data_IF_414405666715
#
_entry.id   IF_414405666715
#
_cell.length_a   1.000
_cell.length_b   1.000
_cell.length_c   1.000
_cell.angle_alpha   90.00
_cell.angle_beta   90.00
_cell.angle_gamma   90.00
#
_symmetry.space_group_name_H-M   'P 1'
#
loop_
_entity.id
_entity.type
_entity.pdbx_description
1 polymer ?
#
# COMPACT_ATOMS: atom_id res chain seq x y z
N UNK A 1 -15.43 -3.68 -23.34
CA UNK A 1 -14.34 -2.91 -23.71
C UNK A 1 -13.74 -3.55 -25.25
N UNK A 2 -13.62 -3.26 -26.09
CA UNK A 2 -13.29 -4.21 -27.33
C UNK A 2 -11.54 -3.54 -26.93
N UNK A 3 -11.19 -4.80 -27.46
CA UNK A 3 -9.57 -4.95 -27.52
C UNK A 3 -8.46 -3.69 -28.33
N UNK A 4 -8.95 -3.58 -29.40
CA UNK A 4 -8.41 -2.70 -29.88
C UNK A 4 -8.75 -0.86 -29.77
N UNK A 5 -9.69 -0.86 -28.06
CA UNK A 5 -9.83 0.55 -27.43
C UNK A 5 -8.39 -0.13 -25.93
N UNK A 6 -7.86 -0.78 -25.71
CA UNK A 6 -7.30 -1.17 -24.80
C UNK A 6 -5.57 -1.50 -24.79
N UNK A 7 -5.18 -0.70 -23.83
CA UNK A 7 -3.46 -0.84 -23.96
C UNK A 7 -3.59 -2.30 -23.40
N UNK A 8 -3.52 -3.10 -24.16
CA UNK A 8 -2.85 -4.63 -24.20
C UNK A 8 -1.65 -4.59 -25.24
N UNK A 9 -0.28 -4.63 -24.10
CA UNK A 9 0.88 -4.50 -24.16
C UNK A 9 1.37 -6.01 -23.96
N UNK A 10 0.96 -7.12 -24.83
CA UNK A 10 1.26 -8.33 -24.27
C UNK A 10 3.26 -8.33 -24.74
N UNK A 11 3.90 -9.47 -24.51
CA UNK A 11 5.28 -9.49 -24.86
C UNK A 11 5.30 -10.93 -25.21
N UNK A 12 6.09 -10.99 -25.98
CA UNK A 12 6.40 -12.61 -26.59
C UNK A 12 7.20 -13.06 -25.85
N UNK A 13 8.67 -12.26 -25.31
CA UNK A 13 9.37 -13.30 -24.95
C UNK A 13 9.40 -12.98 -23.63
N UNK A 14 10.03 -13.63 -22.49
CA UNK A 14 10.25 -13.58 -21.29
C UNK A 14 11.31 -12.45 -20.88
N UNK A 15 10.94 -11.26 -19.81
CA UNK A 15 12.05 -10.59 -19.80
C UNK A 15 13.22 -11.32 -19.18
N UNK A 16 14.55 -11.13 -19.30
CA UNK A 16 15.53 -11.88 -18.52
C UNK A 16 15.83 -11.79 -17.24
N UNK A 17 15.36 -10.87 -16.23
CA UNK A 17 15.05 -10.16 -15.21
C UNK A 17 14.25 -10.84 -14.06
N UNK A 18 13.13 -11.81 -14.87
CA UNK A 18 12.30 -12.66 -14.20
C UNK A 18 12.75 -14.15 -13.69
N UNK A 19 12.40 -13.75 -12.60
CA UNK A 19 13.12 -15.79 -12.49
C UNK A 19 11.60 -16.20 -11.94
N UNK A 20 10.81 -15.65 -11.30
CA UNK A 20 9.73 -16.54 -11.02
C UNK A 20 8.73 -16.64 -12.32
N UNK A 21 7.89 -17.45 -12.37
CA UNK A 21 6.34 -17.75 -13.02
C UNK A 21 6.02 -16.65 -12.81
N UNK A 22 5.25 -16.25 -11.80
CA UNK A 22 4.14 -15.09 -11.44
C UNK A 22 4.45 -13.75 -12.51
N UNK A 23 5.81 -13.47 -11.73
CA UNK A 23 6.32 -12.09 -12.60
C UNK A 23 6.24 -12.10 -14.22
N UNK A 24 7.29 -13.57 -14.48
CA UNK A 24 7.25 -13.61 -16.10
C UNK A 24 5.96 -13.48 -16.54
N UNK A 25 5.05 -14.43 -16.02
CA UNK A 25 3.34 -13.94 -16.16
C UNK A 25 2.56 -13.03 -16.45
N UNK A 26 3.10 -12.29 -15.63
CA UNK A 26 2.52 -11.01 -15.26
C UNK A 26 2.94 -10.05 -16.35
N UNK A 27 4.81 -9.98 -16.66
CA UNK A 27 4.96 -9.09 -17.70
C UNK A 27 4.05 -9.65 -19.18
N UNK A 28 4.48 -10.80 -19.88
CA UNK A 28 4.08 -11.16 -20.83
C UNK A 28 2.32 -10.79 -20.93
N UNK A 29 1.67 -11.05 -19.91
CA UNK A 29 0.15 -10.59 -20.24
C UNK A 29 -0.44 -9.24 -20.33
N UNK A 30 1.16 -8.42 -20.08
CA UNK A 30 1.01 -6.51 -20.17
C UNK A 30 -0.17 -6.84 -18.83
N UNK A 31 0.42 -6.94 -17.54
CA UNK A 31 -0.55 -6.48 -16.56
C UNK A 31 0.49 -5.67 -15.70
N UNK A 32 1.64 -6.09 -15.71
CA UNK A 32 2.54 -4.67 -15.26
C UNK A 32 3.28 -4.46 -16.03
N UNK A 33 4.37 -3.27 -15.88
CA UNK A 33 5.77 -2.90 -16.22
C UNK A 33 6.92 -2.65 -14.94
N UNK A 34 7.62 -2.93 -15.20
CA UNK A 34 9.18 -2.43 -14.27
C UNK A 34 9.34 -0.94 -14.70
N UNK A 35 9.51 0.18 -13.69
CA UNK A 35 9.60 1.52 -13.52
C UNK A 35 11.07 1.18 -13.09
N UNK A 36 11.01 1.04 -11.87
CA UNK A 36 12.33 0.53 -11.03
C UNK A 36 12.99 -0.49 -10.35
N UNK A 37 13.89 -1.46 -9.64
CA UNK A 37 13.68 -2.19 -8.48
C UNK A 37 12.15 -2.14 -7.72
N UNK A 38 11.99 -3.10 -7.59
CA UNK A 38 10.63 -2.90 -6.44
C UNK A 38 9.40 -2.09 -6.91
N UNK A 39 9.73 -1.41 -8.26
CA UNK A 39 8.64 0.05 -8.42
C UNK A 39 7.84 -0.87 -10.01
N UNK A 40 6.67 -1.14 -9.89
CA UNK A 40 5.97 -1.52 -11.03
C UNK A 40 4.58 -0.59 -11.52
N UNK A 41 4.92 -0.24 -12.18
CA UNK A 41 3.44 0.03 -13.00
C UNK A 41 2.47 -0.88 -13.59
N UNK A 42 0.98 -0.60 -12.86
CA UNK A 42 -0.22 -1.24 -13.10
C UNK A 42 -0.64 -1.11 -14.47
N UNK A 43 -0.91 -2.20 -15.73
CA UNK A 43 -1.81 -1.94 -16.58
C UNK A 43 -2.78 -1.85 -16.47
N UNK A 44 -4.06 -1.78 -17.63
CA UNK A 44 -5.05 -2.04 -17.35
C UNK A 44 -5.60 -2.98 -17.07
N UNK A 45 -5.09 -4.02 -17.55
CA UNK A 45 -5.80 -5.75 -17.42
C UNK A 45 -5.23 -5.79 -15.32
N UNK A 46 -3.81 -5.53 -15.08
CA UNK A 46 -3.23 -5.65 -13.81
C UNK A 46 -4.65 -4.80 -13.10
N UNK A 47 -4.74 -4.00 -13.37
CA UNK A 47 -5.28 -2.99 -12.40
C UNK A 47 -7.15 -3.64 -12.25
N UNK A 48 -7.14 -3.81 -13.14
CA UNK A 48 -8.46 -4.62 -13.34
C UNK A 48 -8.58 -5.43 -12.08
N UNK A 49 -7.60 -6.47 -11.76
CA UNK A 49 -7.31 -8.32 -11.18
C UNK A 49 -6.91 -7.90 -9.96
N UNK A 50 -6.56 -6.32 -9.51
CA UNK A 50 -6.10 -5.85 -8.29
C UNK A 50 -7.07 -5.04 -7.81
N UNK A 51 -8.03 -4.21 -8.51
CA UNK A 51 -9.33 -4.12 -8.00
C UNK A 51 -10.56 -5.06 -7.81
N UNK A 52 -10.72 -6.39 -7.84
CA UNK A 52 -11.28 -7.02 -8.23
C UNK A 52 -11.04 -7.55 -6.52
N UNK A 53 -9.49 -7.93 -6.43
CA UNK A 53 -9.26 -8.20 -4.92
C UNK A 53 -9.09 -7.59 -3.78
N UNK A 54 -8.99 -6.40 -4.04
CA UNK A 54 -9.28 -5.26 -2.97
C UNK A 54 -10.95 -5.01 -2.66
N UNK A 55 -11.55 -5.30 -3.69
CA UNK A 55 -13.02 -5.96 -3.56
C UNK A 55 -13.42 -6.44 -2.86
N UNK A 56 -13.05 -7.95 -2.41
CA UNK A 56 -13.48 -9.20 -1.81
C UNK A 56 -12.91 -8.81 -0.57
N UNK A 57 -11.61 -8.19 -0.54
CA UNK A 57 -10.86 -8.08 1.06
C UNK A 57 -11.71 -6.71 1.42
N UNK A 58 -12.39 -5.58 0.87
CA UNK A 58 -13.46 -4.47 1.64
C UNK A 58 -14.58 -5.28 1.74
N UNK A 59 -15.26 -6.38 0.82
CA UNK A 59 -16.36 -6.49 1.53
C UNK A 59 -16.58 -7.13 2.59
N UNK A 60 -15.54 -8.06 2.37
CA UNK A 60 -15.08 -9.14 4.04
C UNK A 60 -14.93 -8.63 5.20
N UNK A 61 -13.82 -7.66 4.88
CA UNK A 61 -13.37 -6.40 6.09
C UNK A 61 -15.14 -5.91 6.58
N UNK A 62 -15.63 -5.09 5.99
CA UNK A 62 -16.95 -4.66 5.84
C UNK A 62 -18.10 -5.69 6.81
N UNK A 63 -18.26 -6.86 5.73
CA UNK A 63 -19.14 -8.21 6.88
C UNK A 63 -18.92 -8.20 8.18
N UNK A 64 -17.18 -7.89 8.37
CA UNK A 64 -17.08 -8.46 9.68
C UNK A 64 -16.94 -7.45 10.90
N UNK A 65 -17.51 -6.13 10.29
CA UNK A 65 -17.65 -4.84 11.07
C UNK A 65 -16.91 -4.00 11.28
N UNK A 66 -15.54 -3.94 10.39
CA UNK A 66 -14.49 -3.40 10.66
C UNK A 66 -15.02 -2.06 9.41
N UNK A 67 -14.13 -0.91 9.74
CA UNK A 67 -14.27 0.51 9.28
C UNK A 67 -12.98 1.31 8.66
N UNK A 68 -13.53 1.52 6.75
CA UNK A 68 -12.43 1.58 6.34
C UNK A 68 -11.98 3.32 6.40
N UNK A 69 -10.75 3.32 6.88
CA UNK A 69 -10.00 4.76 6.52
C UNK A 69 -8.79 4.60 6.13
N UNK A 70 -8.50 5.91 5.14
CA UNK A 70 -7.45 6.50 4.61
C UNK A 70 -6.73 6.79 5.21
N UNK A 71 -5.27 6.56 5.18
CA UNK A 71 -4.34 7.02 6.05
C UNK A 71 -3.18 7.48 5.08
N UNK A 72 -2.10 8.66 5.13
CA UNK A 72 -1.03 9.18 4.84
C UNK A 72 -0.59 8.22 4.62
N UNK A 73 0.26 8.30 3.76
CA UNK A 73 1.63 7.51 3.04
C UNK A 73 2.91 7.87 3.38
N UNK A 74 3.66 9.28 3.90
CA UNK A 74 4.56 10.21 4.48
C UNK A 74 3.45 10.52 5.84
N UNK A 75 4.93 9.69 6.75
CA UNK A 75 4.47 9.84 8.58
C UNK A 75 5.14 10.87 8.97
N UNK A 76 4.80 11.83 9.84
CA UNK A 76 5.95 12.33 10.93
C UNK A 76 6.72 11.16 11.58
N UNK A 77 8.02 11.69 11.71
CA UNK A 77 9.24 11.18 12.58
C UNK A 77 8.59 11.14 13.94
N UNK A 78 7.97 11.87 14.68
CA UNK A 78 7.62 11.97 15.66
C UNK A 78 6.91 11.15 16.32
N UNK A 79 6.01 10.41 15.39
CA UNK A 79 5.15 9.17 15.78
C UNK A 79 6.29 7.90 16.11
N UNK A 80 6.52 7.88 15.19
CA UNK A 80 8.23 6.79 14.99
C UNK A 80 9.33 6.72 16.52
N UNK A 81 9.33 8.41 16.73
CA UNK A 81 10.09 8.43 18.02
C UNK A 81 9.53 7.95 18.96
N UNK A 82 8.28 8.36 19.09
CA UNK A 82 7.07 7.79 20.03
C UNK A 82 7.22 6.77 20.57
N UNK A 83 7.03 5.62 19.49
CA UNK A 83 7.13 4.37 19.29
C UNK A 83 8.51 3.44 19.82
N UNK A 84 9.30 4.27 19.47
CA UNK A 84 10.68 3.51 20.02
C UNK A 84 11.05 3.22 17.86
N UNK A 85 10.50 3.05 17.17
CA UNK A 85 10.39 2.48 15.90
C UNK A 85 11.61 3.04 14.99
N UNK A 86 11.21 4.76 15.10
CA UNK A 86 11.94 5.32 14.35
C UNK A 86 13.71 4.65 13.93
N UNK A 87 13.87 4.23 15.25
CA UNK A 87 15.78 3.57 14.91
C UNK A 87 15.63 1.90 15.10
N UNK A 88 14.56 1.45 15.27
CA UNK A 88 14.58 0.02 15.53
C UNK A 88 14.44 -0.50 13.77
N UNK A 89 13.99 0.31 12.95
CA UNK A 89 12.72 -0.57 11.76
C UNK A 89 14.65 -0.92 10.90
N UNK A 90 15.49 -0.12 11.39
CA UNK A 90 17.05 0.16 10.49
C UNK A 90 17.12 0.74 9.17
N UNK A 91 17.17 0.10 8.70
CA UNK A 91 17.57 0.42 6.74
C UNK A 91 16.34 0.46 5.69
N UNK A 92 15.63 -0.24 5.98
CA UNK A 92 14.42 0.04 5.25
C UNK A 92 13.62 0.68 5.35
N UNK A 93 13.41 1.69 6.64
CA UNK A 93 12.62 2.52 6.70
C UNK A 93 12.99 4.07 5.57
N UNK A 94 12.27 4.31 4.64
CA UNK A 94 12.86 5.06 3.81
C UNK A 94 12.32 6.50 4.33
N UNK A 95 13.29 7.40 4.66
CA UNK A 95 13.15 8.74 5.76
C UNK A 95 13.51 9.46 5.15
N UNK A 96 12.92 10.69 4.65
CA UNK A 96 12.72 11.89 4.07
C UNK A 96 12.65 13.44 5.16
N UNK A 97 13.38 13.90 4.44
CA UNK A 97 13.45 15.53 4.97
C UNK A 97 12.91 16.35 3.72
N UNK A 98 11.63 17.34 4.83
CA UNK A 98 10.91 18.25 4.01
C UNK A 98 12.04 19.87 3.47
N UNK A 99 11.71 20.73 3.24
CA UNK A 99 12.08 21.63 2.50
C UNK A 99 12.15 22.43 3.68
N UNK A 100 11.74 22.41 4.86
CA UNK A 100 11.93 23.15 6.02
C UNK A 100 12.34 22.12 7.08
N UNK A 101 13.17 21.23 6.94
CA UNK A 101 14.02 20.30 7.62
C UNK A 101 13.36 19.70 8.53
N UNK A 102 12.04 19.71 8.01
CA UNK A 102 10.94 18.32 9.49
C UNK A 102 11.62 16.92 8.64
N UNK A 103 11.52 16.03 9.93
CA UNK A 103 11.94 14.30 9.21
C UNK A 103 10.63 14.05 8.97
N UNK A 104 10.77 13.04 7.80
CA UNK A 104 9.41 12.27 7.90
C UNK A 104 9.70 10.31 7.14
N UNK A 105 8.68 9.48 7.03
CA UNK A 105 8.69 8.40 6.58
C UNK A 105 8.05 8.24 5.27
N UNK A 106 8.39 7.49 4.47
CA UNK A 106 7.50 6.90 3.68
C UNK A 106 6.96 5.21 4.97
N UNK A 107 5.66 5.69 5.40
CA UNK A 107 4.73 5.03 6.06
C UNK A 107 4.90 3.09 5.70
N UNK A 108 6.24 2.38 6.54
CA UNK A 108 5.82 0.91 5.73
C UNK A 108 5.04 0.55 6.45
N UNK A 109 4.34 0.33 7.27
CA UNK A 109 3.24 0.12 8.14
C UNK A 109 2.09 1.29 8.80
N UNK A 110 1.43 1.53 9.67
CA UNK A 110 0.11 2.16 10.15
C UNK A 110 0.05 2.28 11.80
N UNK A 111 0.62 1.35 12.18
CA UNK A 111 0.16 1.10 14.00
C UNK A 111 0.73 2.64 14.81
N UNK A 112 1.68 3.43 14.58
CA UNK A 112 1.96 4.64 14.92
C UNK A 112 0.64 5.42 14.55
N UNK A 113 0.07 5.88 13.60
CA UNK A 113 -0.46 6.63 12.66
C UNK A 113 -2.08 5.99 12.97
N UNK A 114 -2.52 4.92 13.12
CA UNK A 114 -3.82 4.25 13.96
C UNK A 114 -4.02 4.83 14.97
N UNK A 115 -3.26 4.72 15.90
CA UNK A 115 -3.15 4.69 17.33
C UNK A 115 -2.82 6.33 18.10
N UNK A 116 -2.73 7.22 17.13
CA UNK A 116 -2.73 8.72 17.05
C UNK A 116 -4.13 9.19 16.94
N UNK A 117 -4.69 8.22 15.64
CA UNK A 117 -5.90 8.42 15.45
C UNK A 117 -7.06 8.47 16.65
N UNK A 118 -6.91 6.74 16.72
CA UNK A 118 -7.40 6.41 18.33
C UNK A 118 -7.54 7.20 19.12
N UNK A 119 -6.41 7.52 19.79
CA UNK A 119 -5.61 8.39 20.96
C UNK A 119 -6.99 9.30 21.07
N UNK A 120 -7.14 10.26 19.83
CA UNK A 120 -7.37 11.63 19.80
C UNK A 120 -9.08 11.44 19.69
N UNK A 121 -9.72 10.34 19.10
CA UNK A 121 -11.05 10.84 18.45
C UNK A 121 -11.91 9.70 20.12
N UNK A 122 -10.98 8.51 20.67
CA UNK A 122 -12.06 7.48 21.55
C UNK A 122 -11.90 8.20 23.28
N UNK A 123 -12.42 8.80 23.47
CA UNK A 123 -12.50 9.46 24.92
C UNK A 123 -13.46 8.51 25.93
N UNK A 124 -13.51 7.50 25.58
CA UNK A 124 -14.78 6.32 26.77
C UNK A 124 -14.77 5.46 26.00
N UNK A 125 -14.59 4.16 26.84
CA UNK A 125 -14.47 2.78 26.58
C UNK A 125 -16.11 2.56 26.29
N UNK A 126 -17.39 3.50 25.86
CA UNK A 126 -18.31 2.84 25.17
C UNK A 126 -18.46 3.00 23.90
N UNK A 127 -17.41 4.05 23.17
CA UNK A 127 -16.75 4.02 21.91
C UNK A 127 -16.31 2.49 21.31
N UNK A 128 -15.63 1.73 22.50
CA UNK A 128 -15.27 0.44 21.98
C UNK A 128 -16.38 -0.86 22.07
N UNK A 129 -16.40 -1.77 20.82
CA UNK A 129 -14.79 -1.74 20.49
C UNK A 129 -14.81 -1.62 18.98
N UNK A 130 -13.59 -1.19 18.55
CA UNK A 130 -13.77 -0.22 17.10
C UNK A 130 -12.17 -1.44 16.39
N UNK A 131 -12.94 -1.54 15.30
CA UNK A 131 -11.64 -1.98 14.19
C UNK A 131 -11.69 -1.29 12.81
N UNK A 132 -10.88 -0.74 12.59
CA UNK A 132 -10.37 0.04 11.86
C UNK A 132 -9.35 -1.09 10.34
N UNK A 133 -9.57 -0.09 9.47
CA UNK A 133 -8.54 -0.76 8.29
C UNK A 133 -8.38 0.12 7.62
N UNK A 134 -7.29 0.15 6.17
CA UNK A 134 -7.26 0.73 5.12
C UNK A 134 -6.35 -0.07 3.77
N UNK A 135 -6.61 -0.17 2.98
CA UNK A 135 -6.34 -1.21 1.21
C UNK A 135 -5.47 -0.25 0.83
#
# INVERSE_FOLDING_TARGET
>A
MRTSQLLLATQKEIPADAEVISHQLMLRAGMIRKLASGLYTWLPMGLRVLRKIEAIVRDEMNRSGAQEVLMPVVQPAELWQESGRWDQYGAELLRMSDRHQRDFCLGPTHEEVITELVRNEVQSYKQLPLNLYQV
#
